data_IF_282990365121
#
_entry.id   IF_282990365121
#
_cell.length_a   1.000
_cell.length_b   1.000
_cell.length_c   1.000
_cell.angle_alpha   90.00
_cell.angle_beta   90.00
_cell.angle_gamma   90.00
#
_symmetry.space_group_name_H-M   'P 1'
#
loop_
_entity.id
_entity.type
_entity.pdbx_description
1 polymer ?
#
# COMPACT_ATOMS: atom_id res chain seq x y z
N UNK A 1 -9.17 -24.27 -9.09
CA UNK A 1 -9.44 -22.92 -7.97
C UNK A 1 -9.89 -22.08 -8.84
N UNK A 2 -11.01 -21.57 -7.94
CA UNK A 2 -11.78 -20.05 -8.64
C UNK A 2 -10.61 -18.76 -8.92
N UNK A 3 -11.18 -18.19 -10.32
CA UNK A 3 -10.25 -16.98 -10.63
C UNK A 3 -10.60 -15.98 -9.49
N UNK A 4 -11.47 -16.01 -8.75
CA UNK A 4 -11.66 -14.94 -7.83
C UNK A 4 -10.65 -15.00 -6.38
N UNK A 5 -10.74 -16.62 -5.93
CA UNK A 5 -9.80 -17.48 -4.85
C UNK A 5 -8.20 -17.19 -5.43
N UNK A 6 -7.93 -17.57 -6.94
CA UNK A 6 -6.75 -16.58 -6.90
C UNK A 6 -6.40 -15.17 -6.46
N UNK A 7 -7.63 -14.20 -7.32
CA UNK A 7 -7.22 -12.99 -6.61
C UNK A 7 -7.27 -12.38 -5.25
N UNK A 8 -8.21 -13.27 -4.54
CA UNK A 8 -8.27 -12.95 -2.98
C UNK A 8 -6.96 -13.56 -2.24
N UNK A 9 -6.22 -15.10 -3.28
CA UNK A 9 -4.88 -15.02 -2.44
C UNK A 9 -3.81 -13.90 -2.79
N UNK A 10 -3.76 -13.51 -4.42
CA UNK A 10 -2.80 -12.72 -4.63
C UNK A 10 -2.74 -11.28 -3.52
N UNK A 11 -4.28 -10.89 -3.45
CA UNK A 11 -4.16 -9.73 -2.55
C UNK A 11 -4.07 -9.85 -1.07
N UNK A 12 -4.33 -11.00 0.09
CA UNK A 12 -3.64 -11.62 0.97
C UNK A 12 -1.99 -11.34 0.82
N UNK A 13 -1.29 -12.01 -0.05
CA UNK A 13 0.20 -11.92 -0.02
C UNK A 13 0.39 -10.81 -0.15
N UNK A 14 0.07 -10.10 -1.16
CA UNK A 14 0.36 -8.39 -1.58
C UNK A 14 0.35 -7.73 0.09
N UNK A 15 -1.24 -7.91 0.55
CA UNK A 15 -0.85 -7.18 1.99
C UNK A 15 0.07 -7.48 2.89
N UNK A 16 0.54 -8.98 3.02
CA UNK A 16 2.28 -9.38 3.89
C UNK A 16 2.83 -8.43 3.61
N UNK A 17 3.36 -8.89 2.05
CA UNK A 17 4.37 -7.74 1.60
C UNK A 17 4.54 -6.42 2.01
N UNK A 18 3.23 -6.03 1.59
CA UNK A 18 3.41 -4.26 1.98
C UNK A 18 3.75 -4.50 3.28
N UNK A 19 3.22 -5.10 4.56
CA UNK A 19 3.66 -4.78 6.11
C UNK A 19 5.22 -5.64 5.87
N UNK A 20 5.56 -6.50 5.67
CA UNK A 20 6.76 -6.90 5.44
C UNK A 20 7.89 -5.75 4.99
N UNK A 21 7.54 -5.07 3.71
CA UNK A 21 8.57 -3.99 3.20
C UNK A 21 8.13 -2.76 4.31
N UNK A 22 7.28 -2.48 5.10
CA UNK A 22 6.75 -1.24 5.34
C UNK A 22 7.97 -1.16 6.89
N UNK A 23 7.97 -2.39 7.29
CA UNK A 23 8.94 -3.14 8.80
C UNK A 23 10.44 -2.94 8.30
N UNK A 24 10.62 -2.86 7.10
CA UNK A 24 11.88 -3.31 5.95
C UNK A 24 12.72 -1.91 6.23
N UNK A 25 11.77 -1.32 5.49
CA UNK A 25 12.07 0.39 5.13
C UNK A 25 12.50 0.99 6.76
N UNK A 26 12.04 0.79 8.00
CA UNK A 26 12.22 1.55 8.94
C UNK A 26 13.72 0.40 9.73
N UNK A 27 14.25 -0.37 8.95
CA UNK A 27 15.59 -1.42 9.27
C UNK A 27 16.33 -0.73 8.29
N UNK A 28 15.83 -0.60 7.15
CA UNK A 28 16.63 0.12 5.91
C UNK A 28 16.05 1.32 5.22
N UNK A 29 16.11 2.22 5.85
CA UNK A 29 15.82 3.57 5.19
C UNK A 29 15.88 3.78 3.55
N UNK A 30 16.83 3.37 3.59
CA UNK A 30 17.63 3.31 2.03
C UNK A 30 16.34 2.87 0.86
N UNK A 31 15.99 1.70 1.30
CA UNK A 31 15.06 0.98 0.69
C UNK A 31 13.51 2.02 -0.24
N UNK A 32 13.40 2.86 0.87
CA UNK A 32 12.63 4.19 0.08
C UNK A 32 13.09 5.16 -0.52
N UNK A 33 14.58 5.61 0.47
CA UNK A 33 15.24 6.98 -0.36
C UNK A 33 17.26 6.33 -0.58
N UNK A 34 17.03 6.91 -1.17
CA UNK A 34 18.74 6.23 -1.52
C UNK A 34 20.15 7.14 -1.25
N UNK A 35 19.82 7.30 0.06
CA UNK A 35 20.51 8.86 0.72
C UNK A 35 22.10 8.20 1.62
N UNK A 36 22.76 7.89 0.66
CA UNK A 36 24.56 7.42 1.25
C UNK A 36 25.27 8.25 2.15
N UNK A 37 24.52 9.87 2.26
CA UNK A 37 25.49 11.22 2.35
C UNK A 37 24.78 11.19 3.62
N UNK A 38 23.39 10.87 3.45
CA UNK A 38 22.78 11.56 4.87
C UNK A 38 22.47 13.15 4.76
N UNK A 39 22.46 13.50 3.55
CA UNK A 39 21.92 14.69 2.96
C UNK A 39 20.46 14.70 3.55
N UNK A 40 19.55 14.04 3.38
CA UNK A 40 18.13 14.77 3.38
C UNK A 40 17.62 14.14 4.90
N UNK A 41 18.01 13.60 6.01
CA UNK A 41 17.75 13.28 7.11
C UNK A 41 15.97 13.48 7.12
N UNK A 42 15.58 14.88 7.41
CA UNK A 42 14.33 15.40 8.24
C UNK A 42 13.03 15.11 6.34
N UNK A 43 13.88 15.06 5.63
CA UNK A 43 12.87 14.31 4.40
C UNK A 43 12.64 13.41 4.20
N UNK A 44 13.76 12.88 4.15
CA UNK A 44 12.72 10.90 4.91
C UNK A 44 12.94 10.39 5.35
N UNK A 45 12.98 11.32 6.76
CA UNK A 45 11.47 11.02 8.07
C UNK A 45 10.11 10.96 7.41
N UNK A 46 10.18 12.55 6.80
CA UNK A 46 8.59 12.39 6.25
C UNK A 46 8.00 11.50 5.62
N UNK A 47 8.92 10.71 4.06
CA UNK A 47 8.38 9.77 3.46
C UNK A 47 8.29 8.64 4.69
N UNK A 48 9.22 8.26 5.39
CA UNK A 48 9.01 6.71 6.46
C UNK A 48 8.07 7.35 7.33
N UNK A 49 7.77 8.50 7.92
CA UNK A 49 6.01 8.73 8.46
C UNK A 49 5.40 8.06 7.60
N UNK A 50 5.04 8.73 5.88
CA UNK A 50 4.04 8.06 5.24
C UNK A 50 3.85 6.43 5.25
N UNK A 51 5.19 6.18 5.01
CA UNK A 51 5.23 4.39 4.83
C UNK A 51 4.89 3.37 6.24
N UNK A 52 5.20 4.59 7.67
CA UNK A 52 4.50 4.06 9.11
C UNK A 52 2.90 4.18 9.06
N UNK A 53 2.25 5.15 8.70
CA UNK A 53 0.73 5.36 8.28
C UNK A 53 0.32 4.09 7.28
N UNK A 54 1.05 3.86 6.52
CA UNK A 54 0.49 2.88 5.33
C UNK A 54 0.99 1.67 6.04
N UNK A 55 1.63 1.26 6.65
CA UNK A 55 2.21 0.25 7.17
C UNK A 55 0.43 -0.63 8.47
N UNK A 56 0.84 0.62 9.28
CA UNK A 56 -0.51 0.75 10.59
C UNK A 56 -1.85 0.60 10.09
N UNK A 57 -1.82 1.03 8.92
CA UNK A 57 -2.96 1.00 8.07
C UNK A 57 -3.37 -0.51 7.35
N UNK A 58 -2.54 -1.07 6.98
CA UNK A 58 -2.48 -2.62 6.27
C UNK A 58 -2.75 -3.43 7.96
N UNK A 59 -1.91 -3.08 8.59
CA UNK A 59 -2.07 -4.19 10.10
C UNK A 59 -3.57 -3.67 10.47
N UNK A 60 -4.08 -3.17 10.68
CA UNK A 60 -5.18 -2.42 11.09
C UNK A 60 -6.41 -2.88 10.20
N UNK A 61 -5.94 -2.67 9.18
CA UNK A 61 -7.46 -3.67 7.78
C UNK A 61 -7.15 -5.15 8.46
N UNK A 62 -6.16 -5.67 8.04
CA UNK A 62 -5.78 -7.32 8.15
C UNK A 62 -6.81 -7.52 9.05
N UNK A 63 -6.53 -7.01 10.35
CA UNK A 63 -7.53 -7.75 11.87
C UNK A 63 -8.70 -7.36 12.05
N UNK A 64 -9.14 -6.66 10.70
CA UNK A 64 -10.58 -5.79 11.27
C UNK A 64 -11.60 -6.18 10.27
N UNK A 65 -10.85 -5.98 9.11
CA UNK A 65 -11.66 -5.67 7.99
C UNK A 65 -11.52 -7.20 6.32
N UNK A 66 -9.93 -6.98 6.26
CA UNK A 66 -9.74 -8.32 5.18
C UNK A 66 -10.06 -9.67 5.45
N UNK A 67 -9.86 -10.17 6.63
CA UNK A 67 -10.76 -11.38 7.17
C UNK A 67 -11.74 -11.77 6.99
N UNK A 68 -12.96 -10.57 6.89
CA UNK A 68 -14.15 -10.92 6.66
C UNK A 68 -14.91 -10.12 5.87
N UNK A 69 -13.70 -9.62 4.23
CA UNK A 69 -14.50 -9.32 2.92
C UNK A 69 -14.23 -7.63 3.20
N UNK A 70 -13.66 -6.54 3.80
CA UNK A 70 -13.96 -5.33 3.74
C UNK A 70 -13.53 -4.84 2.37
N UNK A 71 -14.25 -4.91 1.28
CA UNK A 71 -13.82 -5.06 0.11
C UNK A 71 -13.58 -3.27 -0.32
N UNK A 72 -14.18 -2.18 0.56
CA UNK A 72 -14.51 -0.88 0.51
C UNK A 72 -13.46 -0.16 1.06
N UNK A 73 -12.63 -1.28 1.95
CA UNK A 73 -11.46 -0.73 2.66
C UNK A 73 -10.05 -0.98 1.47
N UNK A 74 -10.19 -2.32 1.03
CA UNK A 74 -9.29 -2.79 -0.23
C UNK A 74 -9.28 -1.69 -0.93
N UNK A 75 -10.16 -0.90 -1.34
CA UNK A 75 -10.11 0.25 -2.78
C UNK A 75 -9.66 1.64 -1.87
N UNK A 76 -10.36 2.00 -0.90
CA UNK A 76 -9.73 3.13 -0.01
C UNK A 76 -8.11 2.77 -0.06
N UNK A 77 -7.68 1.67 0.26
CA UNK A 77 -6.16 1.75 0.79
C UNK A 77 -5.37 1.85 -0.97
N UNK A 78 -6.27 1.14 -1.88
CA UNK A 78 -5.89 1.15 -2.99
C UNK A 78 -5.49 2.17 -3.87
N UNK A 79 -6.11 3.49 -3.40
CA UNK A 79 -6.13 4.94 -3.71
C UNK A 79 -4.88 5.22 -2.70
N UNK A 80 -4.99 4.88 -1.68
CA UNK A 80 -3.88 5.51 -0.64
C UNK A 80 -2.77 5.17 -1.07
N UNK A 81 -2.31 3.78 -1.40
CA UNK A 81 -0.78 3.53 -1.97
C UNK A 81 -0.41 4.26 -3.51
N UNK A 82 -1.25 4.48 -4.00
CA UNK A 82 -1.18 5.32 -5.23
C UNK A 82 -1.19 6.69 -5.31
N UNK A 83 -1.94 7.36 -4.34
CA UNK A 83 -1.66 8.67 -3.88
C UNK A 83 -0.30 8.66 -3.22
N UNK A 84 0.39 7.54 -2.47
CA UNK A 84 1.26 7.97 -2.17
C UNK A 84 2.73 7.76 -2.88
N UNK A 85 2.48 6.93 -4.26
CA UNK A 85 3.20 6.25 -5.03
C UNK A 85 3.49 8.04 -5.65
N UNK A 86 2.13 8.71 -6.06
CA UNK A 86 2.58 10.11 -6.67
C UNK A 86 3.12 10.94 -5.93
N UNK A 87 2.79 11.35 -4.83
CA UNK A 87 2.68 12.18 -3.90
C UNK A 87 4.68 11.82 -3.77
N UNK A 88 4.92 10.86 -3.36
CA UNK A 88 6.49 10.41 -3.18
C UNK A 88 7.18 10.76 -4.12
N UNK A 89 7.20 10.59 -5.49
CA UNK A 89 7.31 11.09 -6.86
C UNK A 89 7.35 12.61 -6.73
N UNK A 90 6.46 13.29 -6.54
CA UNK A 90 6.33 14.80 -6.92
C UNK A 90 7.02 15.38 -5.53
N UNK A 91 7.22 14.75 -4.64
CA UNK A 91 8.14 15.56 -3.37
C UNK A 91 9.23 14.97 -3.28
N UNK A 92 9.95 14.11 -4.13
CA UNK A 92 11.31 14.01 -4.12
C UNK A 92 12.05 14.81 -5.58
N UNK A 93 10.97 14.95 -6.71
CA UNK A 93 11.16 16.06 -7.40
C UNK A 93 11.17 16.98 -7.02
N UNK A 94 10.80 17.41 -6.66
CA UNK A 94 10.79 19.44 -5.71
C UNK A 94 11.45 19.36 -4.98
N UNK A 95 12.39 18.07 -3.88
CA UNK A 95 13.57 18.28 -3.38
C UNK A 95 15.03 17.65 -3.89
N UNK A 96 14.89 16.98 -4.96
CA UNK A 96 15.89 17.06 -5.81
C UNK A 96 16.20 15.44 -5.28
N UNK A 97 15.67 14.54 -3.88
CA UNK A 97 15.62 13.68 -3.62
C UNK A 97 15.76 12.53 -4.40
N UNK A 98 16.59 11.67 -4.24
CA UNK A 98 17.05 9.96 -4.96
C UNK A 98 15.83 8.78 -4.47
N UNK A 99 14.01 8.74 -4.51
CA UNK A 99 13.43 8.23 -4.10
C UNK A 99 13.95 6.47 -4.36
N UNK A 100 13.92 6.05 -4.25
CA UNK A 100 13.94 4.24 -4.49
C UNK A 100 12.76 4.40 -6.41
N UNK A 101 13.24 3.55 -6.91
CA UNK A 101 12.04 3.32 -8.30
C UNK A 101 11.68 2.33 -7.57
N UNK A 102 12.10 1.05 -6.41
CA UNK A 102 11.73 0.00 -6.72
C UNK A 102 10.73 0.38 -5.72
N UNK A 103 10.87 1.03 -4.92
CA UNK A 103 9.68 1.63 -3.62
C UNK A 103 8.44 2.50 -4.13
N UNK A 104 8.71 3.20 -5.57
CA UNK A 104 7.86 3.77 -5.86
C UNK A 104 6.63 2.37 -6.82
N UNK A 105 7.52 1.26 -7.23
CA UNK A 105 7.10 0.55 -8.07
C UNK A 105 6.28 -0.70 -6.83
N UNK A 106 6.66 -0.97 -5.89
CA UNK A 106 5.62 -1.39 -5.04
C UNK A 106 4.75 -0.77 -4.23
N UNK A 107 4.62 0.36 -4.61
CA UNK A 107 3.60 1.34 -4.16
C UNK A 107 2.45 1.04 -5.13
N UNK A 108 2.62 0.95 -6.47
CA UNK A 108 2.16 0.83 -7.27
C UNK A 108 1.59 -0.79 -7.67
N UNK A 109 2.07 -1.29 -7.54
CA UNK A 109 1.97 -2.94 -7.12
C UNK A 109 0.51 -3.09 -5.90
N UNK A 110 1.36 -2.82 -4.88
CA UNK A 110 0.29 -2.56 -3.86
C UNK A 110 -1.38 -2.27 -3.68
N UNK A 111 -1.04 -0.80 -4.50
CA UNK A 111 -2.68 -0.73 -5.54
C UNK A 111 -3.31 -1.28 -6.25
N UNK A 112 -2.53 -1.81 -7.08
CA UNK A 112 -3.13 -2.34 -8.58
C UNK A 112 -3.54 -3.68 -7.81
N UNK A 113 -3.03 -4.64 -7.04
CA UNK A 113 -3.35 -5.61 -5.97
C UNK A 113 -4.59 -5.13 -5.49
N UNK A 114 -5.15 -4.38 -4.41
CA UNK A 114 -6.19 -4.15 -3.46
C UNK A 114 -7.24 -3.59 -4.85
N UNK A 115 -7.12 -2.48 -6.14
CA UNK A 115 -8.23 -2.56 -7.02
C UNK A 115 -8.74 -3.98 -7.62
N UNK A 116 -8.10 -4.70 -8.10
CA UNK A 116 -7.89 -6.08 -8.85
C UNK A 116 -8.66 -6.62 -7.59
N UNK A 117 -8.72 -6.73 -5.91
CA UNK A 117 -9.39 -7.26 -5.12
C UNK A 117 -11.11 -6.86 -4.83
N UNK A 118 -10.93 -5.57 -5.06
CA UNK A 118 -12.29 -4.80 -4.43
C UNK A 118 -12.71 -5.24 -6.27
N UNK A 119 -12.38 -5.11 -7.43
CA UNK A 119 -13.40 -4.86 -8.75
C UNK A 119 -13.80 -6.10 -8.74
N UNK A 120 -12.97 -7.40 -9.00
CA UNK A 120 -13.28 -8.54 -9.36
C UNK A 120 -13.37 -9.61 -8.53
N UNK A 121 -12.87 -9.48 -7.18
CA UNK A 121 -12.75 -10.70 -6.38
C UNK A 121 -14.50 -10.19 -5.60
N UNK A 122 -14.96 -9.31 -4.96
CA UNK A 122 -16.23 -9.10 -4.36
C UNK A 122 -17.69 -9.54 -5.22
N UNK A 123 -18.19 -10.19 -4.25
CA UNK A 123 -19.66 -10.97 -4.56
C UNK A 123 -20.70 -9.66 -5.12
N UNK A 124 -21.67 -10.34 -6.26
CA UNK A 124 -22.57 -9.42 -6.69
C UNK A 124 -23.09 -9.15 -5.46
N UNK A 125 -24.02 -9.13 -4.94
CA UNK A 125 -24.42 -9.56 -3.83
C UNK A 125 -24.74 -8.23 -2.60
N UNK A 126 -23.00 -7.78 -2.68
CA UNK A 126 -22.91 -6.55 -1.93
C UNK A 126 -23.63 -5.38 -2.53
N UNK A 127 -24.15 -5.10 -3.34
CA UNK A 127 -24.61 -4.06 -4.27
C UNK A 127 -26.28 -4.32 -3.69
N UNK A 128 -26.67 -4.54 -3.20
CA UNK A 128 -28.48 -4.70 -2.59
C UNK A 128 -28.33 -4.57 -1.26
N UNK A 129 -27.78 -4.40 -0.44
CA UNK A 129 -27.64 -3.90 1.08
C UNK A 129 -27.13 -2.70 0.95
N UNK A 130 -28.09 -1.77 1.35
CA UNK A 130 -28.01 0.04 1.64
C UNK A 130 -27.46 -0.24 2.89
N UNK A 131 -27.28 -1.13 3.98
CA UNK A 131 -26.90 -0.91 5.05
C UNK A 131 -25.78 -1.48 5.66
N UNK A 132 -24.67 -1.51 4.77
CA UNK A 132 -23.51 -2.47 4.67
C UNK A 132 -22.15 -0.85 4.32
N UNK A 133 -22.55 0.00 3.78
CA UNK A 133 -21.83 1.54 3.59
C UNK A 133 -21.41 2.02 4.66
#
# INVERSE_FOLDING_TARGET
MTFKKLITAHFHLAVFVSIGFGIAAFNEPDLVLMDEEGLFGPLRNNLLFAVGYLLLGQIGLWWTRYQNGGYFEALLMGYTFLATAFGAKIYADVNGMPVSPAFVMALYYFAFAHFLYYFLARPKEADSDPTVG
#
